data_IF_129633553862
#
_entry.id   IF_129633553862
#
_cell.length_a   1.000
_cell.length_b   1.000
_cell.length_c   1.000
_cell.angle_alpha   90.00
_cell.angle_beta   90.00
_cell.angle_gamma   90.00
#
_symmetry.space_group_name_H-M   'P 1'
#
loop_
_entity.id
_entity.type
_entity.pdbx_description
1 polymer ?
#
# COMPACT_ATOMS: atom_id res chain seq x y z
N UNK A 1 -3.64 24.27 12.87
CA UNK A 1 -2.96 23.42 13.93
C UNK A 1 -2.71 22.57 14.15
N UNK A 2 -1.53 21.80 13.75
CA UNK A 2 -1.74 20.26 13.64
C UNK A 2 -1.03 19.55 14.75
N UNK A 3 -1.85 19.48 16.06
CA UNK A 3 -1.22 18.58 17.07
C UNK A 3 -0.92 17.67 16.97
N UNK A 4 0.46 17.45 16.54
CA UNK A 4 1.57 16.45 16.52
C UNK A 4 0.92 14.98 17.39
N UNK A 5 1.19 13.97 17.07
CA UNK A 5 0.48 12.62 17.43
C UNK A 5 1.81 12.50 18.45
N UNK A 6 1.14 12.33 19.92
CA UNK A 6 2.32 11.68 20.91
C UNK A 6 2.88 10.12 20.59
N UNK A 7 3.70 9.76 19.62
CA UNK A 7 4.19 8.52 20.19
C UNK A 7 3.72 7.50 21.23
N UNK A 8 3.63 7.57 22.12
CA UNK A 8 2.96 6.98 23.58
C UNK A 8 1.26 6.38 22.84
N UNK A 9 0.74 7.47 21.37
CA UNK A 9 -0.52 6.81 20.70
C UNK A 9 -0.29 5.80 19.61
N UNK A 10 0.79 5.62 19.14
CA UNK A 10 1.33 4.88 18.01
C UNK A 10 1.70 3.54 18.56
N UNK A 11 0.80 2.65 17.33
CA UNK A 11 0.81 1.25 17.21
C UNK A 11 1.33 0.98 15.88
N UNK A 12 2.45 0.17 15.90
CA UNK A 12 2.78 0.06 14.06
C UNK A 12 2.62 -1.80 14.48
N UNK A 13 1.55 -2.00 13.43
CA UNK A 13 1.47 -3.42 13.11
C UNK A 13 2.08 -4.04 11.95
N UNK A 14 2.68 -4.90 12.19
CA UNK A 14 4.23 -5.58 11.46
C UNK A 14 3.14 -6.92 10.73
N UNK A 15 3.41 -7.19 9.47
CA UNK A 15 3.32 -9.14 9.14
C UNK A 15 4.71 -9.58 9.46
N UNK A 16 4.65 -10.48 9.02
CA UNK A 16 5.65 -11.47 10.06
C UNK A 16 6.97 -11.97 8.46
N UNK A 17 7.13 -10.94 7.71
CA UNK A 17 7.70 -11.42 6.20
C UNK A 17 9.37 -10.87 6.73
N UNK A 18 10.12 -11.81 6.50
CA UNK A 18 11.32 -11.79 6.62
C UNK A 18 11.95 -10.32 6.41
N UNK A 19 11.87 -9.43 6.02
CA UNK A 19 12.09 -8.41 5.39
C UNK A 19 12.26 -7.04 6.66
N UNK A 20 11.21 -7.69 7.91
CA UNK A 20 10.77 -6.93 8.79
C UNK A 20 11.56 -7.93 9.89
N UNK A 21 12.40 -8.67 9.87
CA UNK A 21 13.38 -9.46 11.08
C UNK A 21 13.92 -8.15 12.06
N UNK A 22 13.98 -6.97 11.63
CA UNK A 22 15.38 -6.19 12.16
C UNK A 22 14.12 -4.94 12.78
N UNK A 23 12.95 -5.23 12.61
CA UNK A 23 12.02 -4.13 13.13
C UNK A 23 11.39 -3.87 14.30
N UNK A 24 12.11 -4.60 15.73
CA UNK A 24 12.35 -5.03 17.02
C UNK A 24 13.66 -4.09 17.20
N UNK A 25 14.62 -4.08 16.16
CA UNK A 25 15.83 -3.18 16.85
C UNK A 25 15.77 -1.65 16.19
N UNK A 26 15.33 -1.48 15.38
CA UNK A 26 14.60 -0.24 14.72
C UNK A 26 13.97 0.51 15.88
N UNK A 27 12.80 -0.33 16.20
CA UNK A 27 11.93 0.16 17.12
C UNK A 27 12.46 0.65 18.77
N UNK A 28 13.94 0.09 19.00
CA UNK A 28 14.36 0.61 20.30
C UNK A 28 15.16 1.48 20.56
N UNK A 29 15.28 1.97 19.16
CA UNK A 29 15.63 3.99 18.92
C UNK A 29 15.25 4.75 19.48
N UNK A 30 15.91 5.94 20.09
CA UNK A 30 15.63 6.64 20.78
C UNK A 30 14.17 7.46 20.28
N UNK A 31 14.22 7.84 18.74
CA UNK A 31 13.30 8.29 18.13
C UNK A 31 11.61 7.42 17.86
N UNK A 32 11.54 6.86 18.48
CA UNK A 32 10.22 5.61 18.72
C UNK A 32 9.95 5.16 19.57
N UNK A 33 10.91 5.66 21.12
CA UNK A 33 10.56 5.35 22.53
C UNK A 33 8.59 5.74 22.61
N UNK A 34 7.85 4.90 23.01
CA UNK A 34 6.71 5.15 23.52
C UNK A 34 5.87 4.11 21.99
N UNK A 35 6.49 3.86 20.85
CA UNK A 35 5.81 3.36 19.97
C UNK A 35 5.42 1.77 20.07
N UNK A 36 4.19 1.57 20.38
CA UNK A 36 3.75 -0.09 20.44
C UNK A 36 4.50 -0.94 18.68
N UNK A 37 4.85 -1.79 19.39
CA UNK A 37 4.91 -2.75 18.18
C UNK A 37 4.34 -4.00 17.96
N UNK A 38 3.48 -4.27 17.59
CA UNK A 38 2.56 -5.87 17.37
C UNK A 38 2.58 -6.85 16.15
N UNK A 39 3.89 -7.67 16.47
CA UNK A 39 3.84 -8.75 14.91
C UNK A 39 2.92 -9.32 14.80
N UNK A 40 2.35 -9.78 13.90
CA UNK A 40 1.23 -10.70 13.01
C UNK A 40 1.91 -12.21 13.24
N UNK A 41 1.13 -13.04 13.09
CA UNK A 41 1.85 -14.32 13.33
C UNK A 41 1.51 -14.87 11.78
N UNK A 42 2.06 -15.55 10.68
CA UNK A 42 2.27 -16.28 9.90
C UNK A 42 0.95 -16.39 9.27
N UNK A 43 0.90 -15.75 7.90
CA UNK A 43 -0.44 -16.40 7.19
C UNK A 43 -1.63 -15.60 7.79
N UNK A 44 -1.41 -14.57 8.33
CA UNK A 44 -2.81 -14.10 9.27
C UNK A 44 -3.00 -12.36 8.68
N UNK A 45 -3.46 -12.84 7.09
CA UNK A 45 -3.79 -11.21 6.22
C UNK A 45 -4.72 -10.46 6.71
N UNK A 46 -5.60 -11.06 7.48
CA UNK A 46 -7.16 -11.04 8.00
C UNK A 46 -6.79 -10.39 9.31
N UNK A 47 -5.72 -10.49 9.92
CA UNK A 47 -5.54 -9.41 11.21
C UNK A 47 -4.42 -8.24 10.66
N UNK A 48 -4.02 -7.83 8.96
CA UNK A 48 -3.45 -6.77 8.82
C UNK A 48 -4.51 -5.48 8.44
N UNK A 49 -4.61 -4.68 8.87
CA UNK A 49 -5.18 -3.28 8.44
C UNK A 49 -5.25 -3.13 7.15
N UNK A 50 -4.03 -2.91 6.44
CA UNK A 50 -3.71 -2.35 5.25
C UNK A 50 -4.26 -3.49 4.34
N UNK A 51 -4.59 -4.32 4.44
CA UNK A 51 -5.08 -5.43 3.35
C UNK A 51 -6.61 -4.90 3.40
N UNK A 52 -7.51 -4.65 3.96
CA UNK A 52 -8.59 -3.87 3.80
C UNK A 52 -8.47 -2.26 2.82
N UNK A 53 -7.45 -1.65 3.36
CA UNK A 53 -7.23 -0.35 2.38
C UNK A 53 -6.31 -0.81 1.07
N UNK A 54 -5.67 -1.93 0.93
CA UNK A 54 -5.70 -2.33 0.07
C UNK A 54 -6.60 -2.91 -0.95
N UNK A 55 -7.54 -3.95 -0.22
CA UNK A 55 -8.73 -4.23 -1.24
C UNK A 55 -9.72 -3.02 -1.98
N UNK A 56 -10.05 -2.04 -1.27
CA UNK A 56 -10.99 -1.20 -1.39
C UNK A 56 -9.85 0.07 -3.07
N UNK A 57 -8.35 -0.06 -2.37
CA UNK A 57 -7.93 0.71 -3.32
C UNK A 57 -7.77 0.01 -4.84
N UNK A 58 -7.42 -1.63 -5.00
CA UNK A 58 -7.13 -2.47 -5.98
C UNK A 58 -8.68 -2.17 -6.72
N UNK A 59 -9.66 -1.96 -5.91
CA UNK A 59 -11.53 -2.65 -6.14
C UNK A 59 -11.33 -1.26 -7.28
N UNK A 60 -11.47 -0.05 -7.02
CA UNK A 60 -11.13 1.14 -7.79
C UNK A 60 -10.38 1.32 -8.79
N UNK A 61 -9.21 0.79 -8.64
CA UNK A 61 -8.38 0.65 -9.39
C UNK A 61 -8.60 -0.62 -10.93
N UNK A 62 -9.15 -1.93 -10.36
CA UNK A 62 -10.27 -2.39 -11.39
C UNK A 62 -11.21 -2.18 -11.95
N UNK A 63 -11.72 -1.25 -11.52
CA UNK A 63 -12.97 -0.40 -11.70
C UNK A 63 -12.93 0.44 -13.13
N UNK A 64 -11.73 1.42 -13.21
CA UNK A 64 -11.11 2.49 -13.95
C UNK A 64 -10.74 1.48 -14.85
N UNK A 65 -10.34 0.22 -15.00
CA UNK A 65 -9.54 -0.82 -16.12
C UNK A 65 -10.64 -1.10 -16.99
N UNK A 66 -11.79 -1.52 -16.11
CA UNK A 66 -12.69 -2.74 -16.47
C UNK A 66 -12.92 -1.22 -17.43
N UNK A 67 -13.66 -0.27 -16.98
CA UNK A 67 -14.57 1.08 -18.08
C UNK A 67 -13.77 0.90 -19.03
N UNK A 68 -12.50 1.29 -18.76
CA UNK A 68 -11.00 2.06 -19.51
C UNK A 68 -10.94 0.84 -20.96
N UNK A 69 -11.24 -0.77 -21.21
CA UNK A 69 -10.70 -1.79 -21.06
C UNK A 69 -10.58 -1.35 -22.82
N UNK A 70 -11.47 -0.76 -24.16
CA UNK A 70 -11.53 -0.36 -25.52
C UNK A 70 -10.49 0.10 -25.56
N UNK A 71 -10.20 1.29 -24.38
CA UNK A 71 -9.12 2.31 -24.64
C UNK A 71 -7.57 2.00 -24.83
N UNK A 72 -7.82 1.09 -23.58
CA UNK A 72 -6.45 0.53 -23.04
C UNK A 72 -6.05 -0.42 -24.49
N UNK A 73 -6.80 -1.04 -24.89
CA UNK A 73 -6.11 -2.27 -25.70
C UNK A 73 -5.86 -1.73 -27.54
N UNK A 74 -6.16 -0.35 -27.40
CA UNK A 74 -6.17 0.14 -28.78
C UNK A 74 -5.27 1.59 -28.77
N UNK A 75 -3.64 1.10 -28.63
CA UNK A 75 -2.44 2.13 -28.79
C UNK A 75 -2.87 3.15 -29.56
N UNK A 76 -2.37 4.13 -29.72
CA UNK A 76 -2.10 5.39 -30.64
C UNK A 76 -1.07 4.59 -32.03
N UNK A 77 -1.28 5.47 -33.13
CA UNK A 77 0.24 5.14 -33.63
C UNK A 77 1.16 5.61 -32.75
N UNK A 78 3.02 5.29 -33.31
CA UNK A 78 4.03 5.73 -32.83
C UNK A 78 4.03 5.30 -31.20
N UNK A 79 3.09 4.78 -30.53
CA UNK A 79 3.45 4.54 -28.99
C UNK A 79 3.18 2.95 -28.82
N UNK A 80 4.35 2.26 -27.75
CA UNK A 80 3.96 1.31 -27.85
C UNK A 80 3.00 0.63 -26.61
N UNK A 81 2.81 -0.57 -26.71
CA UNK A 81 1.49 -0.83 -26.54
C UNK A 81 2.61 -1.21 -24.55
N UNK A 82 3.13 -1.46 -24.40
CA UNK A 82 3.65 -1.36 -22.85
C UNK A 82 3.34 0.44 -22.47
N UNK A 83 4.05 1.30 -23.13
CA UNK A 83 3.93 2.85 -22.69
C UNK A 83 2.26 3.11 -22.49
N UNK A 84 1.59 2.93 -23.48
CA UNK A 84 -0.01 2.95 -23.00
C UNK A 84 -0.53 2.48 -22.16
N UNK A 85 -0.34 0.92 -21.49
CA UNK A 85 -1.21 0.48 -20.86
C UNK A 85 -0.42 1.30 -19.58
N UNK A 86 1.02 1.47 -19.22
CA UNK A 86 0.91 2.11 -18.11
C UNK A 86 0.52 3.58 -17.75
N UNK A 87 0.61 4.15 -19.07
CA UNK A 87 -0.39 5.32 -18.70
C UNK A 87 -1.68 5.20 -17.87
N UNK A 88 -2.26 3.90 -18.35
CA UNK A 88 -4.00 3.57 -18.08
C UNK A 88 -3.74 2.85 -16.61
N UNK A 89 -2.67 2.49 -16.06
CA UNK A 89 -1.85 2.12 -15.23
C UNK A 89 -1.94 3.55 -14.10
N UNK A 90 -0.94 4.51 -14.83
CA UNK A 90 -0.95 5.90 -13.65
C UNK A 90 -1.86 6.52 -13.39
N UNK A 91 -2.96 6.38 -14.09
CA UNK A 91 -4.68 6.99 -14.34
C UNK A 91 -5.48 6.33 -13.43
N UNK A 92 -5.39 4.99 -13.41
CA UNK A 92 -6.04 4.23 -12.71
C UNK A 92 -5.72 4.30 -10.56
N UNK A 93 -4.26 4.86 -10.81
CA UNK A 93 -3.96 5.12 -9.44
C UNK A 93 -4.10 6.00 -8.77
N UNK A 94 -4.60 7.02 -9.12
CA UNK A 94 -5.00 8.61 -8.95
C UNK A 94 -6.50 9.04 -9.08
N UNK A 95 -7.08 8.09 -9.47
CA UNK A 95 -8.64 8.30 -9.35
C UNK A 95 -9.41 7.69 -7.92
#
# INVERSE_FOLDING_TARGET
MDQGIALLEVVVVCDNESIHAGVKEVMALCDYVGVELIKLPPYSPMLNPIENGFSAFKSEVKYYLATHRDAILRPPPGVTKAQHRANYMLRAAKC
#
